data_IF_723809418394
#
_entry.id   IF_723809418394
#
_cell.length_a   1.000
_cell.length_b   1.000
_cell.length_c   1.000
_cell.angle_alpha   90.00
_cell.angle_beta   90.00
_cell.angle_gamma   90.00
#
_symmetry.space_group_name_H-M   'P 1'
#
loop_
_entity.id
_entity.type
_entity.pdbx_description
1 polymer ?
#
# COMPACT_ATOMS: atom_id res chain seq x y z
N UNK A 1 -7.22 -4.33 8.42
CA UNK A 1 -7.25 -3.34 8.19
C UNK A 1 -7.29 -3.02 6.50
N UNK A 2 -7.97 -2.13 6.34
CA UNK A 2 -8.45 -2.46 4.65
C UNK A 2 -7.03 -0.96 4.19
N UNK A 3 -6.61 -1.23 3.19
CA UNK A 3 -5.64 -0.75 2.39
C UNK A 3 -5.60 -0.54 1.05
N UNK A 4 -5.55 0.84 0.38
CA UNK A 4 -5.39 0.93 -0.51
C UNK A 4 -4.28 1.25 -1.23
N UNK A 5 -3.28 0.43 -2.65
CA UNK A 5 -2.69 0.47 -2.99
C UNK A 5 -2.54 1.34 -4.42
N UNK A 6 -1.57 2.25 -4.12
CA UNK A 6 -1.28 3.03 -6.09
C UNK A 6 -0.07 2.43 -6.13
N UNK A 7 0.42 2.18 -7.72
CA UNK A 7 1.30 2.23 -8.34
C UNK A 7 1.92 3.38 -8.82
N UNK A 8 3.28 3.53 -7.96
CA UNK A 8 4.15 4.90 -8.92
C UNK A 8 4.84 4.18 -10.71
N UNK A 9 5.47 5.03 -11.33
CA UNK A 9 5.62 5.13 -12.48
C UNK A 9 6.80 4.51 -12.29
N UNK A 10 7.59 4.59 -11.52
CA UNK A 10 8.84 3.69 -11.14
C UNK A 10 8.81 2.45 -10.90
N UNK A 11 7.50 1.90 -10.72
CA UNK A 11 7.19 0.53 -10.26
C UNK A 11 6.81 0.48 -8.76
N UNK A 12 7.77 1.52 -7.53
CA UNK A 12 7.55 0.93 -6.46
C UNK A 12 5.50 1.24 -5.43
N UNK A 13 4.88 0.96 -4.59
CA UNK A 13 3.75 1.28 -4.63
C UNK A 13 4.07 1.83 -3.62
N UNK A 14 2.60 2.52 -3.09
CA UNK A 14 2.03 3.79 -2.43
C UNK A 14 1.04 3.22 -1.31
N UNK A 15 1.02 2.21 -0.15
CA UNK A 15 0.03 2.16 0.84
C UNK A 15 -0.49 3.27 1.29
N UNK A 16 -2.23 3.21 1.04
CA UNK A 16 -3.17 4.44 2.21
C UNK A 16 -4.19 3.42 2.81
N UNK A 17 -4.22 3.87 4.02
CA UNK A 17 -5.32 3.36 4.53
C UNK A 17 -6.95 3.56 3.91
N UNK A 18 -7.63 2.85 3.55
CA UNK A 18 -9.28 2.85 3.05
C UNK A 18 -9.88 3.79 3.98
N UNK A 19 -9.25 4.25 4.76
CA UNK A 19 -10.35 5.22 6.16
C UNK A 19 -9.66 6.77 5.88
N UNK A 20 -8.12 6.55 5.18
CA UNK A 20 -7.52 7.99 4.56
C UNK A 20 -7.79 8.17 3.08
N UNK A 21 -8.16 9.62 2.74
CA UNK A 21 -8.01 10.05 1.69
C UNK A 21 -6.65 9.49 1.07
N UNK A 22 -6.57 9.21 -0.17
CA UNK A 22 -5.34 9.43 -0.96
C UNK A 22 -5.01 10.67 -0.80
N UNK A 23 -4.17 11.27 0.04
CA UNK A 23 -3.91 12.90 0.35
C UNK A 23 -3.25 13.41 -0.87
N UNK A 24 -3.67 14.35 -1.02
CA UNK A 24 -3.25 15.39 -2.12
C UNK A 24 -1.69 15.47 -2.09
N UNK A 25 -1.33 15.08 -0.97
CA UNK A 25 0.09 15.34 -0.90
C UNK A 25 1.09 14.37 -1.15
N UNK A 26 0.26 12.94 -1.19
CA UNK A 26 1.04 11.72 -1.63
C UNK A 26 1.18 11.64 -3.00
N UNK A 27 0.26 12.49 -4.16
CA UNK A 27 -0.07 12.67 -4.96
C UNK A 27 0.80 13.81 -5.61
N UNK A 28 1.15 14.82 -5.09
CA UNK A 28 2.21 15.92 -5.13
C UNK A 28 3.72 15.31 -5.03
N UNK A 29 4.14 14.48 -4.29
CA UNK A 29 5.15 14.20 -3.69
C UNK A 29 5.57 13.00 -4.87
N UNK A 30 4.91 11.85 -5.23
CA UNK A 30 4.59 10.66 -5.62
C UNK A 30 4.52 10.79 -7.69
N UNK A 31 3.94 12.01 -7.63
CA UNK A 31 3.58 11.89 -9.03
C UNK A 31 1.78 11.18 -9.12
N UNK A 32 1.56 10.67 -10.29
CA UNK A 32 0.30 10.00 -10.75
C UNK A 32 0.27 9.04 -9.78
N UNK A 33 -1.05 8.91 -8.88
CA UNK A 33 -1.13 7.74 -8.29
C UNK A 33 -2.49 6.85 -9.03
N UNK A 34 -1.80 5.56 -9.35
CA UNK A 34 -3.10 4.79 -10.01
C UNK A 34 -3.50 4.02 -9.20
N UNK A 35 -4.58 3.91 -9.14
CA UNK A 35 -5.27 2.41 -7.71
C UNK A 35 -4.65 1.34 -8.24
N UNK A 36 -4.50 0.47 -7.65
CA UNK A 36 -3.81 -1.18 -8.28
C UNK A 36 -4.70 -1.87 -7.84
N UNK A 37 -4.63 -2.19 -6.23
CA UNK A 37 -5.10 -3.09 -5.46
C UNK A 37 -5.95 -1.89 -3.98
N UNK A 38 -7.26 -3.13 -3.85
CA UNK A 38 -7.54 -2.92 -2.58
C UNK A 38 -7.22 -4.27 -1.62
N UNK A 39 -6.65 -4.01 -0.33
CA UNK A 39 -7.07 -5.29 0.42
C UNK A 39 -7.10 -5.21 1.88
N UNK A 40 -7.97 -6.02 2.74
CA UNK A 40 -8.01 -6.43 3.37
C UNK A 40 -6.77 -7.18 3.94
N UNK A 41 -5.96 -6.23 4.68
CA UNK A 41 -4.56 -7.29 5.35
C UNK A 41 -5.25 -7.60 6.66
N UNK A 42 -5.26 -8.58 6.75
CA UNK A 42 -4.59 -8.97 8.03
C UNK A 42 -2.73 -9.03 8.39
N UNK A 43 -2.38 -7.97 8.78
CA UNK A 43 -1.25 -7.48 9.09
C UNK A 43 -0.97 -8.41 10.39
N UNK A 44 0.34 -9.13 10.22
CA UNK A 44 0.62 -10.00 11.33
C UNK A 44 1.91 -8.35 11.96
N UNK A 45 1.51 -8.21 12.75
CA UNK A 45 2.79 -7.69 13.78
C UNK A 45 3.83 -8.28 13.85
N UNK A 46 4.65 -9.06 13.61
CA UNK A 46 5.91 -9.53 13.72
C UNK A 46 6.10 -9.60 12.34
N UNK A 47 6.03 -9.25 11.22
CA UNK A 47 5.86 -8.93 9.95
C UNK A 47 7.37 -7.59 9.92
N UNK A 48 8.17 -7.35 9.79
CA UNK A 48 9.16 -6.48 9.83
C UNK A 48 9.10 -5.92 8.34
N UNK A 49 8.19 -5.69 7.39
CA UNK A 49 7.63 -5.25 6.59
C UNK A 49 6.63 -3.95 6.97
N UNK A 50 5.48 -5.03 7.15
CA UNK A 50 4.37 -3.84 8.13
C UNK A 50 4.60 -3.30 9.50
N UNK A 51 5.95 -3.82 10.27
CA UNK A 51 6.22 -2.89 11.07
C UNK A 51 6.74 -1.85 10.79
N UNK A 52 7.64 -1.34 9.77
CA UNK A 52 7.88 -0.27 8.79
C UNK A 52 6.96 0.32 7.71
N UNK A 53 5.96 -0.16 7.15
CA UNK A 53 4.51 0.39 6.62
C UNK A 53 3.74 0.93 8.00
N UNK A 54 3.64 0.26 9.05
CA UNK A 54 3.26 1.08 10.22
C UNK A 54 3.74 2.23 10.76
N UNK A 55 5.18 2.23 10.78
CA UNK A 55 5.96 3.17 11.10
C UNK A 55 5.90 4.21 10.01
N UNK A 56 5.86 3.94 9.12
CA UNK A 56 6.09 5.55 7.85
C UNK A 56 4.30 6.07 8.15
N UNK A 57 3.27 5.22 7.92
CA UNK A 57 2.17 5.47 8.53
C UNK A 57 1.59 6.54 9.31
N UNK A 58 2.50 6.56 10.64
CA UNK A 58 2.34 7.30 12.14
C UNK A 58 3.09 8.66 11.41
N UNK A 59 4.00 8.75 10.62
CA UNK A 59 5.21 9.94 9.94
C UNK A 59 4.72 11.07 9.43
N UNK A 60 3.91 9.96 8.20
CA UNK A 60 3.05 10.56 6.77
C UNK A 60 2.19 9.65 6.57
N UNK A 61 0.73 10.15 6.22
CA UNK A 61 0.16 9.17 5.92
C UNK A 61 -0.39 8.76 4.85
N UNK A 62 0.98 7.94 4.44
CA UNK A 62 1.07 6.83 3.24
C UNK A 62 2.05 6.10 3.74
N UNK A 63 2.26 4.64 3.27
CA UNK A 63 3.78 4.30 3.43
C UNK A 63 4.13 3.92 2.10
N UNK A 64 5.63 4.00 1.83
CA UNK A 64 6.40 3.39 0.23
C UNK A 64 6.80 2.31 0.32
N UNK A 65 6.20 0.98 -0.45
CA UNK A 65 6.99 0.27 -0.56
C UNK A 65 7.48 -0.81 -1.99
N UNK A 66 8.66 -1.02 -2.25
CA UNK A 66 9.41 -1.36 -3.36
C UNK A 66 9.12 -2.34 -3.76
N UNK A 67 9.18 -2.62 -5.05
CA UNK A 67 8.36 -3.28 -6.03
C UNK A 67 8.05 -4.54 -5.89
N UNK A 68 8.78 -5.42 -5.70
CA UNK A 68 8.55 -6.86 -5.05
C UNK A 68 7.71 -6.63 -3.95
N UNK A 69 7.84 -5.88 -2.93
CA UNK A 69 7.06 -6.34 -1.98
C UNK A 69 5.52 -6.23 -1.98
N UNK A 70 5.63 -4.80 -2.79
CA UNK A 70 4.50 -4.79 -3.49
C UNK A 70 3.52 -5.39 -4.44
N UNK A 71 4.31 -6.07 -5.08
CA UNK A 71 3.79 -7.26 -6.37
C UNK A 71 3.43 -8.47 -5.28
N UNK A 72 4.62 -8.94 -4.30
CA UNK A 72 3.85 -10.11 -2.98
C UNK A 72 2.22 -9.49 -2.66
N UNK A 73 2.36 -8.25 -2.21
CA UNK A 73 0.91 -7.81 -1.54
C UNK A 73 -0.26 -7.64 -2.39
N UNK A 74 0.13 -7.22 -3.72
CA UNK A 74 -1.15 -7.00 -4.83
C UNK A 74 -1.32 -8.85 -4.96
N UNK A 75 -0.58 -9.78 -5.29
CA UNK A 75 -0.59 -10.86 -4.92
C UNK A 75 -1.32 -11.38 -4.22
N UNK A 76 -1.44 -11.12 -3.02
CA UNK A 76 -2.26 -11.56 -1.87
C UNK A 76 -3.74 -11.15 -2.13
N UNK A 77 -3.77 -9.83 -2.15
CA UNK A 77 -4.56 -9.26 -2.53
C UNK A 77 -5.85 -9.36 -3.45
N UNK A 78 -5.26 -10.45 -4.28
CA UNK A 78 -5.83 -10.84 -5.58
C UNK A 78 -5.89 -12.30 -5.73
N UNK A 79 -6.48 -12.89 -4.31
CA UNK A 79 -6.38 -14.16 -4.20
C UNK A 79 -7.48 -15.16 -4.95
N UNK A 80 -7.33 -16.29 -5.10
CA UNK A 80 -7.63 -17.22 -6.35
C UNK A 80 -9.08 -16.29 -6.62
N UNK A 81 -9.93 -16.11 -7.24
CA UNK A 81 -10.81 -15.88 -7.81
C UNK A 81 -11.92 -16.99 -7.40
N UNK A 82 -12.72 -16.96 -6.23
CA UNK A 82 -13.48 -18.13 -5.61
C UNK A 82 -14.52 -18.20 -6.35
N UNK A 83 -14.44 -19.55 -7.32
CA UNK A 83 -15.25 -20.26 -8.21
C UNK A 83 -16.14 -20.89 -7.23
#
# INVERSE_FOLDING_TARGET
MDFKAYRRPDGAYVLVPDCFVASRDAQARHGPLVLVARFDAACPPDDPVWQRVLADLDRQSYAVVRRDTGDRLVLVASGPETA
#
